data_IF_523798114577
#
_entry.id   IF_523798114577
#
_cell.length_a   1.000
_cell.length_b   1.000
_cell.length_c   1.000
_cell.angle_alpha   90.00
_cell.angle_beta   90.00
_cell.angle_gamma   90.00
#
_symmetry.space_group_name_H-M   'P 1'
#
loop_
_entity.id
_entity.type
_entity.pdbx_description
1 polymer ?
#
# COMPACT_ATOMS: atom_id res chain seq x y z
N UNK A 1 -1.18 45.76 -0.76
CA UNK A 1 -2.35 44.95 -0.78
C UNK A 1 -2.03 43.99 -2.22
N UNK A 2 -1.15 42.98 -1.97
CA UNK A 2 -1.19 41.77 -3.07
C UNK A 2 -0.90 40.47 -1.97
N UNK A 3 -1.57 39.71 -1.86
CA UNK A 3 -1.86 38.56 -1.23
C UNK A 3 -2.94 37.64 -0.89
N UNK A 4 -3.83 37.59 -2.05
CA UNK A 4 -5.41 37.20 -1.84
C UNK A 4 -5.19 36.11 -3.08
N UNK A 5 -4.34 36.29 -4.14
CA UNK A 5 -5.20 35.61 -5.49
C UNK A 5 -4.19 33.88 -5.33
N UNK A 6 -3.28 33.66 -4.69
CA UNK A 6 -2.20 32.61 -4.45
C UNK A 6 -3.22 31.34 -3.88
N UNK A 7 -4.11 31.91 -2.90
CA UNK A 7 -4.41 30.76 -1.69
C UNK A 7 -6.57 30.50 -2.18
N UNK A 8 -6.70 31.00 -3.30
CA UNK A 8 -7.87 30.42 -4.14
C UNK A 8 -7.97 29.60 -4.85
N UNK A 9 -6.78 29.66 -5.65
CA UNK A 9 -6.41 28.47 -6.82
C UNK A 9 -6.39 27.40 -5.85
N UNK A 10 -5.31 27.40 -4.66
CA UNK A 10 -5.03 25.99 -4.34
C UNK A 10 -6.09 25.26 -3.24
N UNK A 11 -7.38 25.75 -2.89
CA UNK A 11 -8.14 25.58 -2.27
C UNK A 11 -9.24 24.76 -2.90
N UNK A 12 -9.32 25.33 -4.40
CA UNK A 12 -10.47 24.75 -5.43
C UNK A 12 -10.11 23.67 -6.03
N UNK A 13 -8.24 23.51 -6.61
CA UNK A 13 -7.60 22.35 -6.79
C UNK A 13 -8.03 21.38 -5.49
N UNK A 14 -7.91 21.57 -4.50
CA UNK A 14 -8.19 20.80 -3.36
C UNK A 14 -8.89 20.10 -3.19
N UNK A 15 -10.62 21.11 -3.21
CA UNK A 15 -11.14 20.75 -3.21
C UNK A 15 -11.87 19.51 -4.39
N UNK A 16 -11.66 20.01 -5.61
CA UNK A 16 -12.01 18.89 -6.77
C UNK A 16 -11.11 17.75 -6.75
N UNK A 17 -9.69 17.69 -6.27
CA UNK A 17 -9.40 16.52 -5.95
C UNK A 17 -9.80 15.36 -4.45
N UNK A 18 -10.66 16.13 -3.54
CA UNK A 18 -11.38 15.38 -2.74
C UNK A 18 -12.92 14.55 -3.28
N UNK A 19 -13.05 15.44 -4.10
CA UNK A 19 -14.29 14.98 -4.77
C UNK A 19 -14.28 14.04 -6.21
N UNK A 20 -12.69 14.09 -6.89
CA UNK A 20 -12.32 13.12 -7.77
C UNK A 20 -11.53 11.65 -7.36
N UNK A 21 -10.93 11.97 -6.56
CA UNK A 21 -9.75 11.32 -6.10
C UNK A 21 -9.98 11.00 -5.16
N UNK A 22 -10.71 11.71 -3.75
CA UNK A 22 -10.53 11.56 -2.56
C UNK A 22 -11.74 10.68 -1.38
N UNK A 23 -12.52 11.05 -0.24
CA UNK A 23 -13.55 10.79 0.08
C UNK A 23 -14.56 10.94 0.12
N UNK A 24 -14.65 12.00 -1.15
CA UNK A 24 -16.55 12.36 -1.29
C UNK A 24 -16.68 11.68 -2.61
N UNK A 25 -16.04 10.81 -3.49
CA UNK A 25 -16.43 10.15 -4.83
C UNK A 25 -18.12 9.67 -4.33
N UNK A 26 -18.67 10.28 -5.66
CA UNK A 26 -19.95 9.37 -5.80
C UNK A 26 -20.29 7.86 -5.53
N UNK A 27 -18.89 7.38 -6.10
CA UNK A 27 -19.39 5.94 -6.30
C UNK A 27 -18.90 5.27 -5.00
N UNK A 28 -18.53 5.88 -3.85
CA UNK A 28 -18.56 5.07 -2.43
C UNK A 28 -19.35 4.73 -2.28
N UNK A 29 -19.27 3.69 -1.35
CA UNK A 29 -19.99 2.23 -0.94
C UNK A 29 -21.36 1.83 -2.04
N UNK A 30 -20.94 2.03 -2.91
CA UNK A 30 -21.94 2.12 -4.04
C UNK A 30 -21.60 0.58 -4.54
N UNK A 31 -20.70 -0.20 -4.40
CA UNK A 31 -19.94 -1.40 -4.94
C UNK A 31 -20.26 -2.54 -3.84
N UNK A 32 -20.36 -3.74 -3.72
CA UNK A 32 -19.96 -4.97 -2.68
C UNK A 32 -19.07 -4.95 -2.56
N UNK A 33 -18.16 -5.11 -1.56
CA UNK A 33 -17.00 -5.49 -1.09
C UNK A 33 -16.44 -6.87 -0.74
N UNK A 34 -17.25 -7.22 -0.05
CA UNK A 34 -16.72 -8.92 0.00
C UNK A 34 -16.76 -9.45 -1.31
N UNK A 35 -15.27 -10.10 -0.76
CA UNK A 35 -15.37 -11.23 -1.88
C UNK A 35 -14.79 -10.70 -3.17
N UNK A 36 -14.22 -9.71 -3.00
CA UNK A 36 -13.52 -8.61 -3.82
C UNK A 36 -12.03 -8.83 -4.16
N UNK A 37 -11.15 -9.53 -2.68
CA UNK A 37 -9.72 -9.95 -2.83
C UNK A 37 -9.33 -10.59 -4.09
N UNK A 38 -8.55 -10.24 -4.56
CA UNK A 38 -8.32 -11.80 -5.87
C UNK A 38 -8.19 -12.49 -5.16
N UNK A 39 -7.86 -14.02 -5.96
CA UNK A 39 -7.91 -15.16 -5.48
C UNK A 39 -6.85 -15.72 -4.42
N UNK A 40 -7.54 -16.47 -3.68
CA UNK A 40 -7.65 -16.58 -2.06
C UNK A 40 -5.87 -16.80 -2.09
N UNK A 41 -4.86 -16.54 -1.15
CA UNK A 41 -3.64 -16.67 -1.19
C UNK A 41 -3.29 -16.85 0.14
N UNK A 42 -2.54 -17.52 0.83
CA UNK A 42 -2.32 -17.63 2.79
C UNK A 42 -0.93 -17.17 3.18
N UNK A 43 -0.23 -16.84 2.43
CA UNK A 43 0.86 -16.20 3.18
C UNK A 43 1.18 -14.95 2.21
N UNK A 44 1.06 -13.94 3.03
CA UNK A 44 1.73 -12.15 2.87
C UNK A 44 3.06 -11.95 3.04
N UNK A 45 3.99 -11.44 1.76
CA UNK A 45 5.22 -11.16 2.30
C UNK A 45 5.34 -9.85 1.62
N UNK A 46 6.25 -9.06 2.66
CA UNK A 46 5.99 -7.10 2.33
C UNK A 46 7.51 -7.30 2.46
N UNK A 47 7.81 -6.55 1.34
CA UNK A 47 9.51 -5.77 1.19
C UNK A 47 9.48 -4.23 1.72
N UNK A 48 9.93 -4.11 3.06
CA UNK A 48 10.68 -2.92 3.22
C UNK A 48 11.39 -2.13 2.25
N UNK A 49 11.23 -1.34 1.71
CA UNK A 49 11.49 -0.55 0.35
C UNK A 49 11.50 0.84 -0.01
N UNK A 50 12.15 1.84 0.55
CA UNK A 50 12.28 3.41 0.92
C UNK A 50 10.83 4.02 0.83
N UNK A 51 10.77 5.31 0.53
CA UNK A 51 9.39 5.45 1.20
C UNK A 51 8.57 5.84 -0.42
N UNK A 52 7.15 5.91 -0.03
CA UNK A 52 5.88 5.59 -1.00
C UNK A 52 5.78 6.38 -1.93
N UNK A 53 6.30 7.79 -1.59
CA UNK A 53 6.20 8.97 -2.38
C UNK A 53 7.42 8.55 -3.41
N UNK A 54 8.33 7.87 -3.23
CA UNK A 54 9.77 7.90 -4.37
C UNK A 54 9.58 6.50 -5.06
N UNK A 55 8.25 5.77 -5.32
CA UNK A 55 8.13 4.64 -6.02
C UNK A 55 7.99 5.15 -7.56
N UNK A 56 8.59 4.19 -8.39
CA UNK A 56 8.12 4.16 -9.30
C UNK A 56 6.52 3.60 -9.39
N UNK A 57 5.34 3.46 -10.98
CA UNK A 57 3.79 2.94 -10.80
C UNK A 57 3.81 1.79 -10.81
N UNK A 58 5.22 0.91 -11.17
CA UNK A 58 5.81 -0.21 -11.22
C UNK A 58 6.38 -0.62 -10.44
N UNK A 59 6.69 -0.20 -9.38
CA UNK A 59 8.08 -0.94 -8.10
C UNK A 59 8.70 -2.04 -8.33
N UNK A 60 7.72 -2.87 -8.44
CA UNK A 60 8.24 -4.50 -8.85
C UNK A 60 8.29 -4.78 -9.96
N UNK A 61 8.21 -3.76 -10.70
CA UNK A 61 9.10 -4.32 -12.38
C UNK A 61 10.30 -3.04 -12.60
N UNK A 62 10.57 -2.36 -11.84
CA UNK A 62 11.39 -1.07 -12.15
C UNK A 62 12.87 -1.82 -12.65
N UNK A 63 13.89 -0.92 -13.39
CA UNK A 63 14.64 -1.17 -13.12
C UNK A 63 15.84 -0.26 -12.98
N UNK A 64 15.39 0.82 -11.91
CA UNK A 64 15.47 1.83 -11.01
C UNK A 64 16.26 1.29 -10.01
N UNK A 65 15.22 0.11 -8.90
CA UNK A 65 15.31 -0.51 -8.18
C UNK A 65 14.99 -1.97 -8.24
N UNK A 66 16.32 -2.34 -8.27
CA UNK A 66 16.87 -3.76 -8.34
C UNK A 66 16.19 -4.76 -7.43
N UNK A 67 16.41 -4.20 -5.86
CA UNK A 67 16.35 -5.39 -4.37
C UNK A 67 14.37 -6.01 -4.87
N UNK A 68 13.31 -4.83 -5.11
CA UNK A 68 11.95 -5.13 -5.81
C UNK A 68 11.36 -6.42 -6.74
N UNK A 69 12.15 -5.51 -7.55
CA UNK A 69 12.74 -6.08 -8.96
C UNK A 69 12.74 -7.95 -8.70
N UNK A 70 14.23 -7.98 -8.14
CA UNK A 70 14.32 -9.47 -7.90
C UNK A 70 13.67 -10.18 -7.19
N UNK A 71 12.90 -9.81 -6.50
CA UNK A 71 12.41 -10.20 -5.21
C UNK A 71 11.10 -10.86 -6.22
N UNK A 72 10.09 -10.08 -6.65
CA UNK A 72 9.12 -10.17 -7.58
C UNK A 72 10.01 -11.35 -8.40
N UNK A 73 11.01 -10.79 -9.47
CA UNK A 73 11.44 -12.45 -9.84
C UNK A 73 11.25 -13.34 -9.93
N UNK A 74 12.16 -14.15 -8.59
CA UNK A 74 12.96 -14.73 -8.47
C UNK A 74 11.28 -15.86 -7.67
N UNK A 75 10.16 -14.76 -6.88
CA UNK A 75 9.25 -15.59 -6.57
C UNK A 75 8.75 -15.71 -7.75
N UNK A 76 8.43 -15.75 -8.78
CA UNK A 76 7.61 -15.69 -10.13
C UNK A 76 8.36 -17.23 -11.21
N UNK A 77 9.63 -17.05 -10.58
CA UNK A 77 10.53 -18.26 -11.43
C UNK A 77 10.14 -19.00 -10.51
N UNK A 78 9.86 -19.16 -9.08
CA UNK A 78 10.32 -20.58 -8.06
C UNK A 78 8.76 -20.80 -7.68
N UNK A 79 7.83 -20.28 -8.44
CA UNK A 79 6.20 -20.06 -7.97
C UNK A 79 5.76 -21.43 -7.96
N UNK A 80 6.32 -22.43 -8.94
CA UNK A 80 5.64 -23.93 -8.61
C UNK A 80 6.26 -24.62 -7.42
N UNK A 81 7.36 -24.44 -6.86
CA UNK A 81 8.47 -24.90 -5.97
C UNK A 81 7.20 -24.79 -4.04
N UNK A 82 7.48 -23.35 -4.49
CA UNK A 82 6.78 -22.46 -3.44
C UNK A 82 5.19 -22.93 -2.80
N UNK A 83 5.34 -24.13 -2.00
CA UNK A 83 3.95 -24.88 -1.82
C UNK A 83 2.61 -24.21 -1.25
N UNK A 84 3.21 -22.85 -0.44
CA UNK A 84 1.93 -22.02 -0.23
C UNK A 84 1.66 -20.57 -0.62
N UNK A 85 0.79 -20.84 -1.39
CA UNK A 85 0.28 -19.34 -2.09
C UNK A 85 0.64 -18.03 -0.98
N UNK A 86 2.14 -17.55 -2.29
CA UNK A 86 2.22 -16.06 -1.55
C UNK A 86 2.40 -15.03 -2.38
N UNK A 87 1.43 -14.08 -1.37
CA UNK A 87 1.37 -12.38 -2.13
C UNK A 87 2.32 -11.15 -2.16
N UNK A 88 3.24 -11.20 -2.75
CA UNK A 88 4.51 -9.68 -2.65
C UNK A 88 3.46 -8.32 -2.44
N UNK A 89 4.15 -7.71 -1.20
CA UNK A 89 3.90 -5.84 -1.65
C UNK A 89 5.20 -5.61 -1.32
N UNK A 90 4.55 -4.36 -1.45
CA UNK A 90 6.12 -3.60 -1.09
C UNK A 90 5.26 -2.45 0.21
N UNK A 91 6.10 -2.13 0.85
CA UNK A 91 5.82 -1.12 2.18
C UNK A 91 6.94 -0.08 2.62
N UNK A 92 6.72 0.71 3.23
CA UNK A 92 7.49 1.54 3.83
C UNK A 92 8.79 1.48 4.15
N UNK A 93 10.11 1.75 4.22
CA UNK A 93 11.28 1.37 4.93
C UNK A 93 12.13 2.71 4.51
N UNK A 94 12.06 3.03 5.89
CA UNK A 94 13.20 3.85 6.10
C UNK A 94 13.56 4.19 7.76
N UNK A 95 15.30 3.99 7.26
CA UNK A 95 16.03 4.15 8.45
C UNK A 95 15.20 5.05 9.66
N UNK A 96 15.61 4.85 11.00
CA UNK A 96 15.34 5.15 11.99
C UNK A 96 13.81 4.56 12.33
N UNK A 97 13.18 4.12 11.52
CA UNK A 97 11.81 3.62 11.62
C UNK A 97 11.44 2.20 12.35
N UNK A 98 10.15 1.41 12.61
CA UNK A 98 9.98 0.04 12.54
C UNK A 98 10.72 -0.71 11.97
N UNK A 99 10.20 -0.23 10.08
CA UNK A 99 11.26 -1.43 9.47
C UNK A 99 11.95 -0.40 8.65
N UNK A 100 12.91 -1.31 7.95
CA UNK A 100 14.26 -0.88 7.21
C UNK A 100 14.51 -1.08 5.88
N UNK A 101 15.05 -0.29 5.36
CA UNK A 101 15.08 -1.28 3.72
C UNK A 101 15.49 -2.03 3.66
N UNK A 102 15.09 -2.99 2.89
CA UNK A 102 15.58 -4.34 2.93
C UNK A 102 14.80 -5.10 3.94
N UNK A 103 13.84 -4.83 4.96
CA UNK A 103 13.41 -5.93 6.17
C UNK A 103 12.31 -6.55 4.85
N UNK A 104 11.98 -7.69 5.04
CA UNK A 104 11.17 -8.59 4.68
C UNK A 104 10.20 -9.18 5.91
N UNK A 105 9.14 -8.83 6.02
CA UNK A 105 8.11 -9.63 6.52
C UNK A 105 7.12 -10.17 6.25
N UNK A 106 6.81 -11.63 6.61
CA UNK A 106 5.83 -12.57 6.53
C UNK A 106 4.89 -12.78 7.35
N UNK A 107 3.67 -13.00 6.85
CA UNK A 107 1.80 -13.38 7.26
C UNK A 107 2.03 -14.30 7.26
N UNK A 108 1.15 -15.46 7.91
CA UNK A 108 0.54 -15.02 9.21
C UNK A 108 2.04 -15.58 10.07
N UNK A 109 2.71 -15.83 9.79
CA UNK A 109 4.49 -16.34 10.63
C UNK A 109 4.51 -15.38 11.74
N UNK A 110 4.45 -13.86 11.53
CA UNK A 110 4.73 -12.73 12.29
C UNK A 110 6.33 -12.91 12.21
N UNK A 111 7.04 -12.71 11.01
CA UNK A 111 8.34 -13.25 11.40
C UNK A 111 8.82 -11.75 10.17
N UNK A 112 9.85 -10.98 10.72
CA UNK A 112 10.67 -10.32 10.21
C UNK A 112 12.16 -10.26 9.71
N UNK A 113 13.10 -10.71 8.53
CA UNK A 113 13.79 -10.66 8.29
C UNK A 113 14.50 -9.62 8.40
N UNK A 114 15.69 -8.76 8.26
CA UNK A 114 16.59 -7.79 8.38
C UNK A 114 17.46 -7.69 7.14
N UNK A 115 17.31 -6.35 6.20
CA UNK A 115 18.17 -6.24 5.99
C UNK A 115 18.71 -7.12 4.41
N UNK A 116 17.45 -7.71 3.64
CA UNK A 116 18.13 -8.50 2.40
C UNK A 116 18.19 -7.72 1.17
N UNK A 117 19.74 -8.06 0.69
CA UNK A 117 20.17 -7.67 0.16
C UNK A 117 20.30 -7.98 -1.58
N UNK A 118 20.50 -7.35 -2.58
CA UNK A 118 20.12 -8.34 -4.11
C UNK A 118 21.41 -9.48 -3.86
N UNK A 119 22.17 -9.76 -3.81
CA UNK A 119 22.93 -10.57 -4.08
C UNK A 119 22.59 -11.86 -2.89
N UNK A 120 21.46 -11.55 -2.14
CA UNK A 120 20.73 -12.89 -1.41
C UNK A 120 19.32 -13.28 -1.52
N UNK A 121 18.86 -12.83 -2.48
CA UNK A 121 17.41 -13.05 -2.70
C UNK A 121 17.35 -14.11 -3.21
N UNK A 122 17.92 -15.01 -3.86
CA UNK A 122 17.92 -16.11 -4.37
C UNK A 122 18.24 -17.47 -3.42
N UNK A 123 18.98 -17.23 -2.40
CA UNK A 123 19.11 -17.87 -1.18
C UNK A 123 18.04 -17.83 0.04
N UNK A 124 17.88 -16.00 0.51
CA UNK A 124 15.76 -16.10 0.92
C UNK A 124 14.84 -16.78 0.28
N UNK A 125 15.21 -16.45 -0.98
CA UNK A 125 13.37 -17.40 -1.79
C UNK A 125 13.53 -18.72 -1.61
N UNK A 126 14.80 -19.65 -2.06
CA UNK A 126 15.29 -21.06 -1.76
C UNK A 126 14.81 -21.24 0.35
N UNK A 127 15.58 -20.85 0.90
CA UNK A 127 15.49 -21.15 2.46
C UNK A 127 14.21 -21.13 3.15
N UNK A 128 13.44 -19.89 3.03
CA UNK A 128 12.44 -19.17 3.62
C UNK A 128 11.11 -20.07 3.05
N UNK A 129 10.86 -19.36 1.75
CA UNK A 129 9.77 -19.60 0.54
C UNK A 129 9.28 -20.77 0.43
N UNK A 130 10.59 -22.01 -0.42
CA UNK A 130 10.39 -22.79 -1.04
C UNK A 130 10.48 -23.66 0.36
N UNK A 131 11.84 -24.33 1.11
CA UNK A 131 11.91 -25.35 2.09
C UNK A 131 11.33 -24.69 3.20
N UNK A 132 11.29 -23.51 4.00
CA UNK A 132 10.13 -23.49 4.96
C UNK A 132 10.83 -23.04 5.96
N UNK A 133 12.65 -23.01 5.76
CA UNK A 133 13.62 -22.75 7.18
C UNK A 133 14.02 -21.45 7.65
N UNK A 134 14.39 -21.16 8.65
CA UNK A 134 14.87 -19.86 8.63
C UNK A 134 16.11 -19.62 8.09
N UNK A 135 16.42 -18.30 7.09
CA UNK A 135 17.07 -17.62 5.99
C UNK A 135 18.53 -18.06 6.97
N UNK A 136 19.38 -18.83 6.15
CA UNK A 136 20.91 -19.07 6.94
C UNK A 136 21.74 -17.64 6.94
N UNK A 137 21.50 -16.68 6.03
CA UNK A 137 22.48 -15.57 6.24
C UNK A 137 21.61 -14.18 6.64
N UNK A 138 20.59 -14.49 6.97
CA UNK A 138 19.44 -13.61 7.76
C UNK A 138 19.44 -13.29 9.24
N UNK A 139 19.51 -12.20 9.78
CA UNK A 139 18.74 -11.96 11.21
C UNK A 139 17.38 -12.00 10.97
N UNK A 140 16.50 -13.29 11.69
CA UNK A 140 15.05 -12.80 11.68
C UNK A 140 15.02 -12.83 13.57
N UNK A 141 13.37 -11.89 13.44
CA UNK A 141 12.52 -11.53 14.24
C UNK A 141 11.01 -12.03 14.54
N UNK A 142 11.00 -11.63 15.69
CA UNK A 142 9.13 -11.74 15.46
C UNK A 142 8.76 -10.63 15.55
N UNK A 143 7.52 -10.34 14.97
CA UNK A 143 6.88 -9.31 15.09
C UNK A 143 5.64 -9.31 16.07
N UNK A 144 5.31 -8.28 16.51
CA UNK A 144 4.90 -8.40 17.73
C UNK A 144 3.15 -7.27 17.75
N UNK A 145 2.17 -6.84 18.02
CA UNK A 145 1.39 -6.25 18.01
C UNK A 145 0.39 -6.57 16.64
N UNK A 146 -0.08 -5.33 16.19
CA UNK A 146 -0.93 -5.19 14.98
C UNK A 146 -0.31 -4.42 13.87
N UNK A 147 -0.48 -5.17 12.61
CA UNK A 147 0.02 -4.45 11.51
C UNK A 147 -0.91 -3.69 10.44
N UNK A 148 -1.04 -2.39 10.32
CA UNK A 148 -1.95 -1.77 8.96
C UNK A 148 -0.79 -1.31 7.71
N UNK A 149 -1.09 -2.10 7.26
CA UNK A 149 -1.04 -1.15 5.74
C UNK A 149 -2.12 -1.12 4.81
N UNK A 150 -1.37 0.56 4.95
CA UNK A 150 -1.88 1.27 4.19
C UNK A 150 -1.71 2.06 2.58
N UNK A 151 -2.67 1.59 1.53
CA UNK A 151 -1.89 1.68 0.47
C UNK A 151 -1.65 3.18 0.06
N UNK A 152 -0.84 3.63 -0.40
CA UNK A 152 -0.35 4.90 -0.44
C UNK A 152 0.60 5.31 -2.14
N UNK A 153 -0.12 4.18 -2.92
CA UNK A 153 0.81 4.35 -3.91
C UNK A 153 0.34 5.18 -5.23
N UNK A 154 0.98 6.38 -5.37
CA UNK A 154 0.10 7.50 -5.89
C UNK A 154 0.88 7.55 -7.11
N UNK A 155 1.93 7.04 -7.92
CA UNK A 155 2.29 6.56 -9.04
C UNK A 155 1.54 5.95 -9.69
N UNK A 156 1.00 4.78 -9.13
CA UNK A 156 0.35 3.82 -8.94
C UNK A 156 -1.37 3.94 -9.91
N UNK A 157 -1.55 4.73 -8.44
CA UNK A 157 -3.28 5.15 -8.44
C UNK A 157 -3.53 6.09 -7.57
N UNK A 158 -3.78 7.28 -8.48
CA UNK A 158 -3.99 8.49 -8.03
C UNK A 158 -4.85 8.76 -6.44
N UNK A 159 -5.87 8.20 -6.56
CA UNK A 159 -6.62 7.73 -5.61
C UNK A 159 -6.11 7.09 -4.14
N UNK A 160 -5.65 6.44 -4.41
CA UNK A 160 -4.44 5.85 -3.25
C UNK A 160 -3.50 6.79 -2.59
N UNK A 161 -3.10 7.59 -3.73
CA UNK A 161 -2.23 8.83 -3.85
C UNK A 161 -3.17 9.92 -2.54
N UNK A 162 -4.21 10.26 -2.94
CA UNK A 162 -5.30 11.01 -2.24
C UNK A 162 -5.43 10.60 -0.68
N UNK A 163 -6.06 9.47 -1.28
CA UNK A 163 -6.56 8.96 0.55
C UNK A 163 -5.45 8.21 1.50
N UNK A 164 -4.66 7.47 0.44
CA UNK A 164 -3.57 6.90 1.82
C UNK A 164 -2.87 7.97 2.71
N UNK A 165 -2.06 8.51 2.60
CA UNK A 165 -1.79 9.79 3.48
C UNK A 165 -2.55 10.36 4.36
N UNK A 166 -3.23 10.33 4.46
CA UNK A 166 -4.85 11.16 5.10
C UNK A 166 -5.13 10.21 5.84
N UNK A 167 -5.16 8.44 5.39
CA UNK A 167 -5.38 7.48 7.04
C UNK A 167 -4.51 7.47 7.51
N UNK A 168 -3.30 7.20 6.85
CA UNK A 168 -1.50 6.91 7.71
C UNK A 168 -1.68 7.95 8.81
N UNK A 169 -1.64 9.20 8.57
CA UNK A 169 -2.23 10.38 9.74
C UNK A 169 -3.05 10.17 11.12
N UNK A 170 -4.02 10.03 10.63
CA UNK A 170 -5.55 9.55 11.13
C UNK A 170 -4.95 8.40 12.15
N UNK A 171 -4.39 7.48 11.23
CA UNK A 171 -4.59 6.14 11.77
C UNK A 171 -2.83 6.97 13.07
N UNK A 172 -1.91 7.43 13.14
CA UNK A 172 -0.70 8.08 13.95
C UNK A 172 -1.97 8.57 14.97
N UNK A 173 -2.80 9.61 14.73
CA UNK A 173 -3.08 10.44 15.98
C UNK A 173 -3.92 9.65 16.92
N UNK A 174 -4.99 8.76 16.03
CA UNK A 174 -5.48 7.93 17.39
C UNK A 174 -4.65 6.76 17.91
N UNK A 175 -3.92 6.49 17.54
CA UNK A 175 -2.71 5.24 17.67
C UNK A 175 -2.18 6.07 19.09
N UNK A 176 -1.88 7.28 18.90
CA UNK A 176 -0.63 7.80 19.85
C UNK A 176 -1.70 8.70 21.07
N UNK A 177 -3.20 8.71 20.63
CA UNK A 177 -3.79 9.28 21.46
C UNK A 177 -4.64 8.24 22.90
N UNK A 178 -4.10 6.80 21.74
CA UNK A 178 -4.75 5.65 23.26
C UNK A 178 -3.33 5.03 23.57
N UNK A 179 -2.49 5.52 23.24
CA UNK A 179 -1.16 4.96 24.24
C UNK A 179 -0.48 3.54 23.41
N UNK A 180 -1.31 3.42 22.18
CA UNK A 180 -1.13 2.06 21.59
C UNK A 180 0.46 1.95 20.42
N UNK A 181 1.20 2.80 20.85
CA UNK A 181 2.26 2.96 19.81
C UNK A 181 3.22 1.88 19.88
N UNK A 182 3.31 1.24 20.62
CA UNK A 182 4.16 -0.20 21.03
C UNK A 182 3.11 -1.85 20.49
N UNK A 183 1.81 -1.25 19.55
CA UNK A 183 1.52 -2.48 19.98
C UNK A 183 0.38 -2.24 18.60
N UNK A 184 0.28 -1.19 18.13
CA UNK A 184 -0.38 -0.74 16.64
C UNK A 184 0.74 -0.04 15.62
N UNK A 185 1.56 -0.98 14.83
CA UNK A 185 2.20 -0.40 13.80
C UNK A 185 1.49 -0.50 12.35
N UNK A 186 1.44 0.88 11.42
CA UNK A 186 1.18 1.54 10.58
C UNK A 186 1.81 1.96 9.55
N UNK A 187 1.95 1.10 8.32
CA UNK A 187 2.83 1.54 7.35
C UNK A 187 2.06 1.68 6.16
N UNK A 188 2.76 2.98 5.37
CA UNK A 188 2.30 2.99 3.81
C UNK A 188 2.32 1.28 3.05
N UNK A 189 1.72 1.13 1.64
CA UNK A 189 2.04 0.18 0.97
C UNK A 189 2.17 0.26 -0.42
N UNK A 190 2.63 -0.59 -1.18
CA UNK A 190 2.44 -0.40 -2.89
C UNK A 190 1.04 -0.67 -2.55
N UNK A 191 0.98 -0.76 -4.53
CA UNK A 191 -1.23 -1.03 -4.70
C UNK A 191 -1.82 -2.59 -4.20
N UNK A 192 -2.45 -2.44 -3.25
CA UNK A 192 -3.07 -3.58 -2.88
C UNK A 192 -4.44 -2.96 -3.53
N UNK A 193 -4.92 -2.86 -4.86
CA UNK A 193 -6.01 -3.93 -5.59
C UNK A 193 -7.18 -2.12 -5.48
N UNK A 194 -7.75 -2.80 -6.22
CA UNK A 194 -8.93 -1.89 -7.33
C UNK A 194 -9.13 -0.41 -6.71
N UNK A 195 -8.77 0.15 -7.87
CA UNK A 195 -9.35 1.49 -7.81
C UNK A 195 -10.39 1.94 -7.23
N UNK A 196 -11.41 1.52 -7.37
CA UNK A 196 -13.23 1.85 -7.45
C UNK A 196 -13.26 1.41 -5.79
N UNK A 197 -12.08 1.02 -4.95
CA UNK A 197 -12.34 1.27 -3.52
C UNK A 197 -11.57 1.95 -2.62
N UNK A 198 -10.62 2.51 -3.08
CA UNK A 198 -9.75 3.54 -2.64
C UNK A 198 -10.18 3.85 -0.96
N UNK A 199 -8.98 4.00 -0.06
CA UNK A 199 -9.45 3.78 0.96
C UNK A 199 -8.84 2.16 1.22
N UNK A 200 -7.92 1.49 0.59
CA UNK A 200 -7.55 0.64 0.73
C UNK A 200 -6.65 0.04 1.35
N UNK A 201 -6.66 -0.29 2.63
CA UNK A 201 -5.53 -1.31 3.66
C UNK A 201 -6.18 -2.88 4.02
N UNK A 202 -4.84 -2.94 4.49
CA UNK A 202 -5.06 -4.85 5.16
C UNK A 202 -4.40 -4.71 6.38
N UNK A 203 -5.25 -5.20 7.46
CA UNK A 203 -5.07 -5.68 9.00
C UNK A 203 -4.66 -7.00 9.06
N UNK A 204 -3.22 -6.88 9.67
CA UNK A 204 -2.87 -7.95 10.55
C UNK A 204 -2.88 -8.12 11.97
N UNK A 205 -3.94 -8.96 12.59
CA UNK A 205 -3.60 -9.05 14.05
C UNK A 205 -3.88 -10.68 14.13
N UNK A 206 -4.00 -10.88 15.62
CA UNK A 206 -4.63 -12.06 16.37
C UNK A 206 -5.88 -12.19 16.56
N UNK A 207 -6.61 -12.63 15.68
CA UNK A 207 -8.26 -13.35 16.06
C UNK A 207 -8.11 -13.81 18.07
N UNK A 208 -9.71 -13.77 18.30
CA UNK A 208 -9.73 -14.54 19.50
C UNK A 208 -8.89 -15.42 20.19
N UNK A 209 -9.26 -16.49 19.18
CA UNK A 209 -8.32 -17.70 19.51
C UNK A 209 -6.97 -17.82 19.19
N UNK A 210 -5.92 -16.17 18.82
CA UNK A 210 -4.91 -16.15 19.08
C UNK A 210 -3.71 -16.15 17.78
N UNK A 211 -4.98 -16.59 16.59
CA UNK A 211 -4.44 -16.70 15.22
C UNK A 211 -4.44 -16.08 14.27
N UNK A 212 -3.16 -15.68 13.94
CA UNK A 212 -3.02 -14.23 12.98
C UNK A 212 -3.39 -14.60 12.00
N UNK A 213 -4.88 -13.64 11.21
CA UNK A 213 -5.51 -13.44 9.36
C UNK A 213 -4.94 -11.89 9.26
N UNK A 214 -5.23 -11.84 7.71
CA UNK A 214 -5.02 -10.56 7.07
C UNK A 214 -6.40 -10.37 6.76
N UNK A 215 -7.20 -9.00 7.53
CA UNK A 215 -8.42 -8.32 6.77
C UNK A 215 -8.32 -7.55 5.53
N UNK A 216 -8.84 -8.00 4.81
CA UNK A 216 -9.00 -6.74 3.07
C UNK A 216 -9.84 -5.56 3.69
N UNK A 217 -9.74 -4.17 3.48
CA UNK A 217 -10.92 -3.32 3.80
C UNK A 217 -10.78 -2.16 2.69
N UNK A 218 -11.39 -1.87 2.27
CA UNK A 218 -11.96 -0.91 1.10
C UNK A 218 -12.84 0.44 1.61
N UNK A 219 -12.80 1.41 1.34
CA UNK A 219 -13.48 2.37 1.01
C UNK A 219 -13.21 3.39 2.53
N UNK A 220 -11.98 2.56 3.13
CA UNK A 220 -11.75 3.32 4.39
C UNK A 220 -11.49 4.97 4.27
N UNK A 221 -12.76 5.61 5.11
CA UNK A 221 -12.22 6.97 5.24
C UNK A 221 -11.49 7.09 6.70
N UNK A 222 -11.24 8.80 7.15
CA UNK A 222 -10.52 9.04 7.87
C UNK A 222 -11.77 8.55 9.48
N UNK A 223 -12.94 8.92 9.38
CA UNK A 223 -14.31 8.51 10.25
C UNK A 223 -13.86 7.21 10.80
N UNK A 224 -13.35 6.11 10.02
CA UNK A 224 -13.78 4.65 10.63
C UNK A 224 -12.52 4.17 11.19
N UNK A 225 -11.30 5.02 11.03
CA UNK A 225 -10.25 4.12 12.20
C UNK A 225 -10.27 3.89 13.31
N UNK A 226 -10.91 5.06 13.92
CA UNK A 226 -11.18 4.98 15.12
C UNK A 226 -11.95 3.41 15.58
N UNK A 227 -12.76 3.06 14.71
CA UNK A 227 -14.04 1.67 14.60
C UNK A 227 -12.69 1.16 14.43
N UNK A 228 -12.04 1.03 13.60
CA UNK A 228 -11.19 -0.13 13.11
C UNK A 228 -10.26 -0.56 14.28
N UNK A 229 -10.09 0.79 14.95
CA UNK A 229 -8.95 0.55 16.07
C UNK A 229 -9.68 -0.32 17.14
N UNK A 230 -10.74 0.23 17.59
CA UNK A 230 -11.83 -0.11 18.64
C UNK A 230 -12.52 -1.66 18.44
N UNK A 231 -13.03 -1.65 17.62
CA UNK A 231 -14.14 -3.48 17.06
C UNK A 231 -12.62 -4.78 16.69
N UNK A 232 -11.85 -3.98 15.51
CA UNK A 232 -11.20 -5.00 14.68
C UNK A 232 -9.83 -5.29 15.37
N UNK A 233 -8.91 -4.16 15.72
CA UNK A 233 -7.73 -4.49 16.36
C UNK A 233 -8.01 -4.83 17.95
N UNK A 234 -8.94 -4.20 19.15
CA UNK A 234 -9.26 -4.54 20.24
C UNK A 234 -9.93 -5.65 20.70
N UNK A 235 -10.72 -6.05 19.56
CA UNK A 235 -11.68 -7.26 19.69
C UNK A 235 -12.25 -8.25 18.89
N UNK A 236 -10.86 -8.08 17.64
CA UNK A 236 -11.30 -9.35 16.46
C UNK A 236 -12.24 -9.12 15.98
N UNK A 237 -13.20 -7.89 15.86
CA UNK A 237 -14.71 -7.93 15.30
C UNK A 237 -14.67 -7.28 13.87
N UNK A 238 -14.73 -7.98 12.46
CA UNK A 238 -15.22 -7.16 11.79
C UNK A 238 -15.75 -5.91 10.84
N UNK A 239 -15.45 -5.06 10.32
CA UNK A 239 -16.39 -4.16 10.12
C UNK A 239 -16.66 -4.55 8.17
N UNK A 240 -17.83 -5.17 8.98
CA UNK A 240 -18.81 -6.17 7.56
C UNK A 240 -19.02 -4.83 6.25
N UNK A 241 -19.23 -4.01 6.43
CA UNK A 241 -19.47 -2.93 5.42
C UNK A 241 -18.39 -2.12 4.51
N UNK A 242 -17.48 -2.34 5.07
CA UNK A 242 -15.61 -1.60 4.90
C UNK A 242 -15.17 -3.14 4.51
N UNK A 243 -15.46 -4.20 4.74
CA UNK A 243 -15.11 -5.96 4.80
C UNK A 243 -14.26 -6.09 3.22
N UNK A 244 -13.58 -6.89 2.76
CA UNK A 244 -13.43 -7.06 1.35
C UNK A 244 -12.80 -8.44 1.17
N UNK A 245 -12.54 -9.03 2.12
CA UNK A 245 -11.85 -10.18 2.28
C UNK A 245 -10.79 -10.47 3.17
N UNK A 246 -10.79 -11.78 3.48
CA UNK A 246 -9.47 -12.30 4.13
C UNK A 246 -8.29 -13.33 3.66
N UNK A 247 -7.67 -12.87 4.45
CA UNK A 247 -6.06 -13.85 3.58
C UNK A 247 -6.34 -15.55 4.23
N UNK A 248 -6.23 -16.62 3.45
CA UNK A 248 -6.30 -18.48 3.76
C UNK A 248 -7.99 -18.52 3.45
N UNK A 249 -9.13 -17.65 3.48
CA UNK A 249 -10.24 -17.68 3.25
C UNK A 249 -10.54 -18.04 1.52
N UNK A 250 -11.87 -19.15 1.74
CA UNK A 250 -11.92 -19.56 0.68
C UNK A 250 -13.39 -18.44 0.50
N UNK A 251 -13.65 -18.34 -0.82
CA UNK A 251 -14.83 -16.88 -1.05
C UNK A 251 -16.46 -17.36 -0.28
N UNK A 252 -16.28 -19.07 0.02
CA UNK A 252 -17.73 -19.46 0.73
C UNK A 252 -18.35 -18.72 2.37
N UNK A 253 -17.25 -18.50 3.17
CA UNK A 253 -17.50 -17.70 4.42
C UNK A 253 -18.04 -16.45 4.09
N UNK A 254 -17.89 -15.39 3.04
CA UNK A 254 -18.64 -14.18 3.03
C UNK A 254 -20.02 -13.90 2.89
N UNK A 255 -20.82 -15.56 3.07
CA UNK A 255 -22.28 -15.33 2.48
C UNK A 255 -22.42 -15.19 4.12
N UNK A 256 -22.16 -15.95 5.05
CA UNK A 256 -22.83 -15.74 6.15
C UNK A 256 -22.70 -14.83 7.43
N UNK A 257 -22.65 -14.03 6.88
CA UNK A 257 -22.73 -12.69 7.90
C UNK A 257 -23.72 -11.51 7.45
N UNK A 258 -24.66 -11.94 6.59
CA UNK A 258 -25.84 -11.48 5.92
C UNK A 258 -26.71 -12.04 6.70
N UNK A 259 -27.19 -13.51 7.32
CA UNK A 259 -28.12 -14.19 7.66
C UNK A 259 -28.39 -13.29 9.15
N UNK A 260 -27.82 -12.59 9.85
CA UNK A 260 -28.38 -12.28 11.40
C UNK A 260 -28.81 -10.98 11.66
N UNK A 261 -30.03 -10.77 10.80
CA UNK A 261 -31.00 -9.84 11.12
C UNK A 261 -32.69 -10.37 11.72
N UNK A 262 -32.42 -10.57 12.44
CA UNK A 262 -33.86 -10.43 13.42
C UNK A 262 -35.32 -10.79 13.35
N UNK A 263 -35.89 -11.43 13.78
CA UNK A 263 -36.78 -12.28 13.50
C UNK A 263 -38.24 -11.18 13.80
N UNK A 264 -38.87 -11.33 12.52
CA UNK A 264 -40.50 -10.49 12.95
C UNK A 264 -41.38 -11.37 12.48
N UNK A 265 -42.52 -11.33 13.28
CA UNK A 265 -43.49 -12.70 13.20
C UNK A 265 -44.75 -12.48 12.03
N UNK A 266 -45.31 -13.13 11.66
CA UNK A 266 -46.38 -13.90 11.15
C UNK A 266 -47.28 -12.75 10.45
N UNK A 267 -47.71 -12.86 9.40
CA UNK A 267 -49.27 -13.35 9.26
C UNK A 267 -49.55 -14.37 7.90
N UNK A 268 -50.18 -14.72 8.02
CA UNK A 268 -50.10 -16.12 6.41
C UNK A 268 -51.27 -15.35 5.68
N UNK A 269 -51.62 -15.19 4.55
CA UNK A 269 -52.27 -16.12 3.45
C UNK A 269 -52.17 -16.04 1.65
N UNK A 270 -52.18 -17.26 1.54
CA UNK A 270 -52.81 -17.62 0.52
C UNK A 270 -52.45 -17.00 -0.94
N UNK A 271 -52.04 -18.35 -1.73
CA UNK A 271 -51.84 -18.95 -3.62
C UNK A 271 -52.79 -18.09 -4.23
N UNK A 272 -52.61 -17.96 -5.41
CA UNK A 272 -53.29 -18.48 -6.85
C UNK A 272 -52.16 -18.95 -7.75
N UNK A 273 -52.15 -20.04 -8.56
CA UNK A 273 -51.76 -20.27 -9.39
C UNK A 273 -52.26 -19.69 -11.14
N UNK A 274 -52.08 -18.97 -11.81
CA UNK A 274 -52.35 -19.38 -13.32
C UNK A 274 -51.70 -19.36 -14.16
N UNK A 275 -51.83 -20.23 -15.45
CA UNK A 275 -50.99 -20.91 -16.57
C UNK A 275 -51.51 -19.78 -18.09
N UNK A 276 -50.81 -19.57 -18.97
CA UNK A 276 -51.21 -19.06 -19.88
C UNK A 276 -50.15 -18.23 -20.66
N UNK A 277 -49.00 -18.33 -21.20
CA UNK A 277 -48.63 -18.99 -22.60
C UNK A 277 -48.24 -17.69 -23.53
N UNK A 278 -47.47 -18.47 -24.38
CA UNK A 278 -46.36 -17.27 -25.47
C UNK A 278 -46.84 -15.74 -26.20
N UNK A 279 -45.41 -14.70 -26.04
CA UNK A 279 -45.59 -13.98 -26.80
C UNK A 279 -43.57 -14.22 -26.92
N UNK A 280 -43.36 -14.01 -28.36
CA UNK A 280 -41.98 -14.36 -28.39
C UNK A 280 -40.89 -12.93 -28.76
N UNK A 281 -39.78 -13.03 -28.43
CA UNK A 281 -38.74 -12.13 -28.75
C UNK A 281 -38.11 -10.67 -27.95
N UNK A 282 -36.84 -10.73 -27.49
CA UNK A 282 -35.59 -10.14 -27.61
C UNK A 282 -34.66 -11.42 -26.93
N UNK A 283 -34.06 -11.98 -27.71
CA UNK A 283 -32.20 -11.99 -27.63
C UNK A 283 -31.55 -11.14 -27.34
N UNK A 284 -30.94 -10.89 -26.04
CA UNK A 284 -29.97 -9.86 -25.72
C UNK A 284 -28.90 -11.22 -25.23
N UNK A 285 -27.81 -11.40 -25.47
CA UNK A 285 -26.96 -12.54 -25.26
C UNK A 285 -26.30 -12.27 -23.44
N UNK A 286 -26.26 -13.25 -23.08
CA UNK A 286 -25.27 -13.89 -22.17
C UNK A 286 -23.99 -13.63 -22.11
N UNK A 287 -23.04 -12.62 -22.39
CA UNK A 287 -22.21 -12.32 -22.31
C UNK A 287 -21.13 -12.71 -21.13
N UNK A 288 -20.82 -13.88 -21.29
CA UNK A 288 -19.66 -14.63 -20.50
C UNK A 288 -18.61 -14.38 -20.82
N UNK A 289 -17.95 -13.31 -19.79
CA UNK A 289 -16.19 -13.06 -20.27
C UNK A 289 -16.27 -12.95 -18.95
N UNK A 290 -15.06 -13.40 -18.02
CA UNK A 290 -13.71 -14.45 -19.08
C UNK A 290 -13.15 -14.85 -17.81
N UNK A 291 -13.04 -16.26 -17.87
CA UNK A 291 -12.41 -16.77 -17.09
C UNK A 291 -10.82 -16.78 -17.72
N UNK A 292 -10.05 -16.53 -17.34
CA UNK A 292 -8.22 -16.42 -17.92
C UNK A 292 -7.62 -16.98 -16.47
N UNK A 293 -6.91 -18.03 -16.68
CA UNK A 293 -5.81 -18.36 -15.59
C UNK A 293 -4.18 -17.46 -16.14
N UNK A 294 -4.84 -16.58 -15.77
CA UNK A 294 -3.43 -15.47 -15.66
C UNK A 294 -4.14 -13.99 -14.62
N UNK A 295 -3.63 -13.87 -13.91
CA UNK A 295 -3.09 -12.81 -13.04
C UNK A 295 -2.76 -11.77 -13.67
N UNK A 296 -3.74 -10.88 -14.62
CA UNK A 296 -3.91 -9.43 -15.68
C UNK A 296 -4.67 -8.30 -14.95
N UNK A 297 -4.01 -7.49 -14.60
CA UNK A 297 -4.91 -6.00 -14.08
C UNK A 297 -5.37 -5.64 -15.62
N UNK A 298 -6.94 -5.42 -15.33
CA UNK A 298 -7.34 -4.85 -16.16
C UNK A 298 -7.08 -3.00 -16.15
N UNK A 299 -6.40 -2.68 -16.32
CA UNK A 299 -6.39 -1.34 -16.81
C UNK A 299 -6.11 -1.01 -18.64
N UNK A 300 -7.21 -0.52 -18.52
CA UNK A 300 -7.66 -0.12 -20.49
C UNK A 300 -7.15 1.12 -20.63
N UNK A 301 -6.19 1.09 -21.44
CA UNK A 301 -5.30 2.23 -21.89
C UNK A 301 -6.52 3.01 -22.96
N UNK A 302 -6.81 4.00 -22.57
CA UNK A 302 -7.24 5.31 -23.53
C UNK A 302 -6.28 5.68 -24.02
N UNK A 303 -5.89 5.02 -25.68
CA UNK A 303 -4.96 6.03 -26.67
C UNK A 303 -5.69 7.03 -27.25
N UNK A 304 -5.41 8.39 -26.97
CA UNK A 304 -5.86 9.25 -27.98
C UNK A 304 -4.28 9.67 -28.73
N UNK A 305 -4.27 9.78 -30.13
CA UNK A 305 -2.73 9.77 -30.76
C UNK A 305 -2.75 11.58 -30.91
N UNK A 306 -1.28 11.75 -30.25
CA UNK A 306 -0.89 13.17 -30.60
C UNK A 306 0.39 12.56 -31.91
N UNK A 307 0.41 13.38 -32.56
CA UNK A 307 1.55 13.18 -33.98
C UNK A 307 3.03 14.10 -33.40
N UNK A 308 4.02 13.72 -33.50
CA UNK A 308 5.39 14.27 -33.49
C UNK A 308 5.41 15.34 -34.19
N UNK A 309 5.83 16.55 -33.51
CA UNK A 309 6.30 17.56 -34.13
C UNK A 309 7.32 18.16 -33.23
N UNK A 310 9.12 17.46 -33.62
CA UNK A 310 10.17 17.83 -32.46
C UNK A 310 10.31 19.64 -33.35
N UNK A 311 10.01 20.38 -31.80
CA UNK A 311 10.99 21.72 -32.08
C UNK A 311 10.98 21.74 -30.47
N UNK A 312 12.45 22.25 -29.87
CA UNK A 312 13.46 22.75 -29.05
C UNK A 312 13.01 24.29 -28.49
N UNK A 313 12.44 24.44 -27.76
CA UNK A 313 12.67 25.89 -26.64
C UNK A 313 12.21 25.62 -25.69
N UNK A 314 13.58 25.79 -24.63
CA UNK A 314 13.60 25.76 -23.60
C UNK A 314 12.33 27.41 -22.63
N UNK A 315 11.92 26.64 -21.74
CA UNK A 315 11.56 27.65 -20.54
C UNK A 315 11.82 26.67 -19.20
N UNK A 316 12.29 28.34 -18.09
CA UNK A 316 12.74 27.86 -17.28
C UNK A 316 10.76 28.21 -16.01
N UNK A 317 11.02 27.21 -15.56
CA UNK A 317 9.89 26.87 -14.91
C UNK A 317 10.39 26.05 -13.26
N UNK A 318 10.56 26.50 -12.05
CA UNK A 318 11.19 26.11 -10.99
C UNK A 318 10.42 25.02 -10.03
N UNK A 319 10.60 24.02 -9.32
CA UNK A 319 10.05 23.73 -8.40
C UNK A 319 9.89 21.85 -8.60
N UNK A 320 11.23 20.86 -8.12
CA UNK A 320 10.87 19.70 -8.13
C UNK A 320 12.43 19.14 -7.97
N UNK A 321 12.90 19.44 -6.46
CA UNK A 321 14.08 18.97 -6.43
C UNK A 321 13.93 18.83 -4.38
N UNK A 322 12.90 17.63 -4.66
CA UNK A 322 13.18 17.27 -2.75
C UNK A 322 13.58 15.82 -2.70
N UNK A 323 13.09 15.04 -3.75
CA UNK A 323 14.56 13.38 -3.40
C UNK A 323 15.69 13.62 -3.80
N UNK A 324 16.25 14.82 -4.17
CA UNK A 324 17.85 14.78 -4.30
C UNK A 324 18.61 15.49 -3.24
N UNK A 325 17.82 15.86 -2.31
CA UNK A 325 18.73 16.44 -1.03
C UNK A 325 18.48 15.30 0.38
N UNK A 326 19.38 14.58 0.17
CA UNK A 326 18.57 13.71 1.55
C UNK A 326 19.75 12.06 1.43
N UNK A 327 21.36 12.61 1.31
CA UNK A 327 22.42 11.68 1.44
C UNK A 327 23.67 12.94 1.64
N UNK A 328 23.44 13.61 2.87
CA UNK A 328 25.21 13.66 3.30
C UNK A 328 25.46 13.17 4.67
N UNK A 329 25.59 12.23 4.79
CA UNK A 329 26.67 11.49 6.60
C UNK A 329 26.80 12.91 6.81
N UNK A 330 26.60 13.03 8.17
CA UNK A 330 27.22 14.13 9.36
C UNK A 330 28.73 14.28 8.95
N UNK A 331 29.19 13.06 8.53
CA UNK A 331 30.45 13.11 8.94
C UNK A 331 31.22 13.79 7.63
N UNK A 332 30.57 13.43 6.63
CA UNK A 332 31.21 14.05 5.42
C UNK A 332 31.00 15.98 5.42
N UNK A 333 30.17 15.78 6.60
CA UNK A 333 29.74 17.37 6.81
C UNK A 333 31.00 18.06 7.26
N UNK A 334 31.09 17.17 8.14
CA UNK A 334 32.06 17.42 9.27
C UNK A 334 33.70 17.77 8.68
N UNK A 335 33.71 16.74 7.86
CA UNK A 335 35.26 16.31 7.38
C UNK A 335 35.28 17.73 6.28
N UNK A 336 34.22 18.16 5.56
CA UNK A 336 34.28 19.23 4.44
C UNK A 336 34.37 20.43 5.12
N UNK A 337 33.65 20.63 6.16
CA UNK A 337 34.27 22.06 7.37
C UNK A 337 35.63 22.10 7.91
N UNK A 338 36.04 21.06 7.93
CA UNK A 338 37.51 20.73 8.91
C UNK A 338 38.45 21.19 7.86
N UNK A 339 38.16 20.52 6.28
CA UNK A 339 39.41 20.87 5.29
C UNK A 339 38.82 22.55 5.18
N UNK A 340 37.80 22.95 5.38
CA UNK A 340 37.33 24.31 4.92
C UNK A 340 38.57 25.24 5.94
N UNK A 341 37.80 25.12 7.06
CA UNK A 341 38.89 25.75 7.88
C UNK A 341 40.63 25.83 8.15
N UNK A 342 40.48 24.26 8.06
CA UNK A 342 42.59 24.32 7.57
C UNK A 342 43.29 25.19 6.18
N UNK A 343 42.29 25.07 5.32
CA UNK A 343 42.63 26.23 4.22
C UNK A 343 42.48 27.75 4.70
N UNK A 344 41.36 27.74 5.46
CA UNK A 344 41.41 29.12 5.45
C UNK A 344 41.99 30.04 6.70
N UNK A 345 42.69 28.87 7.34
CA UNK A 345 43.36 29.09 8.79
C UNK A 345 44.90 29.39 7.98
N UNK A 346 45.79 28.74 6.89
CA UNK A 346 46.22 28.84 5.98
C UNK A 346 46.85 30.24 5.36
N UNK A 347 45.60 30.32 4.52
CA UNK A 347 45.67 31.44 4.62
C UNK A 347 45.85 32.71 4.64
N UNK A 348 45.24 32.92 5.91
CA UNK A 348 45.35 34.27 6.53
C UNK A 348 46.90 33.93 7.47
N UNK A 349 46.86 32.93 7.48
CA UNK A 349 48.49 32.73 8.26
C UNK A 349 49.69 32.97 6.92
N UNK A 350 49.33 32.85 5.49
CA UNK A 350 50.20 33.29 4.86
C UNK A 350 49.72 34.74 4.56
N UNK A 351 48.79 35.15 4.43
CA UNK A 351 48.56 36.65 4.24
C UNK A 351 49.33 37.32 5.61
N UNK A 352 49.45 37.11 6.54
CA UNK A 352 50.22 37.71 7.54
C UNK A 352 51.85 37.79 7.05
N UNK A 353 52.23 36.16 7.18
CA UNK A 353 53.85 36.28 6.30
C UNK A 353 54.28 37.35 5.51
N UNK A 354 53.29 37.54 4.51
CA UNK A 354 53.38 38.23 3.09
C UNK A 354 53.23 39.48 3.32
N UNK A 355 53.09 39.93 5.10
CA UNK A 355 52.91 41.77 5.36
C UNK A 355 54.15 41.91 6.12
N UNK A 356 54.95 41.02 6.51
CA UNK A 356 56.06 40.93 7.59
C UNK A 356 57.48 41.05 6.60
N UNK A 357 57.37 41.16 5.24
CA UNK A 357 58.48 40.83 4.56
C UNK A 357 59.05 41.85 3.88
#
# INVERSE_FOLDING_TARGET
MAGAAENSSSVVAAADDEVEFGFERPEMYKGKLAGTVDPPYDRHVFLCYKSYDCWPSRVEESDSDSLPKLLSGALKARKNDIKVKTRLTVCEGREGTEFSDGDVLIFPEMIKYRGLKDSDVDSFVEDVLVNGKPWASGVSEVLAGSHVFVCAHASRDRRCGVCGPALIERFKEEIELRGSNDQVFVSACSHIGGHKYAGNLIIFSADAEGKITGHWYGYVTPNDVAVLLDQHIAKGEIIDHLWRGQMGASVEHAERADEHKIPNGKDLKKSEKSKGDRGQDKKESVATCCQGANGFSCCKDGSSEVKEITEVQESKGAGKFSCWIGKWEQSEVLAAVAVVGAVATVAVAYSFYRRSG
#
